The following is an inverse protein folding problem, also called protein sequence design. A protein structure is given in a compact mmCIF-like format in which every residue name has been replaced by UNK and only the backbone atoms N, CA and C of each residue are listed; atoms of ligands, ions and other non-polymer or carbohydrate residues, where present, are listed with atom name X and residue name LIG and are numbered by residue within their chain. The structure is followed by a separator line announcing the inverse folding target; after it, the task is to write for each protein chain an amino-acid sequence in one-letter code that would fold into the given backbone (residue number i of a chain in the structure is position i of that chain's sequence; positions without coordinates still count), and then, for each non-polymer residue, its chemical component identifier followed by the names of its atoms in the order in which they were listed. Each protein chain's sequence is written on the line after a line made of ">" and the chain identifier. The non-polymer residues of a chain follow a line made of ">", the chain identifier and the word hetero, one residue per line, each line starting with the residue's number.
data_IF_673417603078
#
_entry.id   IF_673417603078
#
_cell.length_a   1.000
_cell.length_b   1.000
_cell.length_c   1.000
_cell.angle_alpha   90.00
_cell.angle_beta   90.00
_cell.angle_gamma   90.00
#
_symmetry.space_group_name_H-M   'P 1'
#
loop_
_entity.id
_entity.type
_entity.pdbx_description
1 polymer ?
#
# COMPACT_ATOMS: atom_id res chain seq x y z
N UNK A 1 -14.51 -5.16 3.59
CA UNK A 1 -13.41 -5.39 2.42
C UNK A 1 -12.40 -5.88 2.23
N UNK A 2 -11.89 -5.79 1.30
CA UNK A 2 -10.28 -6.26 1.19
C UNK A 2 -9.76 -5.34 0.40
N UNK A 3 -8.20 -5.35 0.39
CA UNK A 3 -7.67 -4.01 0.01
C UNK A 3 -5.67 -4.48 -0.29
N UNK A 4 -5.32 -4.22 -1.30
CA UNK A 4 -4.03 -4.48 -1.98
C UNK A 4 -3.67 -3.82 -2.42
N UNK A 5 -1.77 -3.41 -2.05
CA UNK A 5 -1.31 -2.64 -2.33
C UNK A 5 -0.33 -3.64 -3.22
N UNK A 6 -0.22 -3.18 -4.42
CA UNK A 6 1.28 -3.43 -5.43
C UNK A 6 1.64 -2.69 -5.50
N UNK A 7 3.30 -3.40 -5.73
CA UNK A 7 4.45 -2.45 -6.15
C UNK A 7 5.23 -3.43 -7.74
N UNK A 8 4.80 -2.93 -8.45
CA UNK A 8 4.78 -3.99 -9.99
C UNK A 8 6.37 -3.66 -10.03
N UNK A 9 7.28 -2.59 -9.39
CA UNK A 9 8.58 -2.00 -9.79
C UNK A 9 9.84 -3.19 -9.23
N UNK A 10 9.06 -3.88 -7.79
CA UNK A 10 9.62 -4.85 -7.02
C UNK A 10 8.98 -6.32 -7.00
N UNK A 11 7.86 -6.46 -7.97
CA UNK A 11 6.94 -7.48 -7.98
C UNK A 11 6.93 -8.14 -6.40
N UNK A 12 6.03 -7.04 -5.55
CA UNK A 12 5.79 -7.43 -4.68
C UNK A 12 3.99 -6.66 -3.94
N UNK A 13 3.44 -7.69 -3.49
CA UNK A 13 2.31 -6.87 -2.68
C UNK A 13 1.95 -6.75 -1.36
N UNK A 14 1.00 -6.29 -0.41
CA UNK A 14 0.39 -6.10 0.76
C UNK A 14 -1.19 -6.35 0.53
N UNK A 15 -1.59 -6.92 1.15
CA UNK A 15 -3.01 -7.24 1.61
C UNK A 15 -3.56 -7.21 2.95
N UNK A 16 -4.42 -6.36 2.83
CA UNK A 16 -5.63 -5.91 3.90
C UNK A 16 -6.64 -6.60 3.79
N UNK A 17 -7.11 -7.03 5.29
CA UNK A 17 -8.33 -7.96 5.12
C UNK A 17 -9.10 -6.87 6.21
N UNK A 18 -10.72 -6.84 6.13
CA UNK A 18 -11.12 -6.39 7.07
C UNK A 18 -11.24 -4.93 6.84
N UNK A 19 -10.99 -4.30 5.91
CA UNK A 19 -10.82 -3.10 5.84
C UNK A 19 -11.97 -2.05 5.81
N UNK A 20 -12.40 -1.06 6.71
CA UNK A 20 -13.48 -0.68 6.32
C UNK A 20 -13.29 0.99 5.16
N UNK A 21 -14.42 1.61 4.76
CA UNK A 21 -14.35 2.55 3.70
C UNK A 21 -13.39 3.74 4.51
N UNK A 22 -13.45 3.91 5.36
CA UNK A 22 -12.39 4.97 6.04
C UNK A 22 -10.92 4.92 6.06
N UNK A 23 -10.66 2.92 6.15
CA UNK A 23 -9.52 2.71 5.96
C UNK A 23 -9.00 2.74 5.23
N UNK A 24 -9.74 2.34 3.88
CA UNK A 24 -9.67 2.79 2.52
C UNK A 24 -9.58 4.04 1.96
N UNK A 25 -9.61 4.81 1.97
CA UNK A 25 -9.87 6.26 1.75
C UNK A 25 -8.43 6.74 2.83
N UNK A 26 -8.16 6.36 3.92
CA UNK A 26 -6.60 6.72 4.74
C UNK A 26 -5.54 5.99 3.74
N UNK A 27 -5.83 4.82 3.33
CA UNK A 27 -4.62 4.03 2.39
C UNK A 27 -4.52 4.86 1.26
N UNK A 28 -6.11 4.89 0.33
CA UNK A 28 -5.48 5.64 -0.95
C UNK A 28 -4.83 7.32 -0.47
N UNK A 29 -5.25 7.78 -0.17
CA UNK A 29 -4.82 9.55 -0.15
C UNK A 29 -2.99 8.94 0.34
N UNK A 30 -2.50 7.85 1.75
CA UNK A 30 -0.67 8.02 1.61
C UNK A 30 -0.46 7.56 0.77
N UNK A 31 -0.74 6.51 -0.43
CA UNK A 31 -0.29 5.93 -1.43
C UNK A 31 -0.35 7.10 -2.60
N UNK A 32 -1.31 8.51 -2.66
CA UNK A 32 -1.27 8.80 -3.45
C UNK A 32 0.20 9.83 -3.26
N UNK A 33 0.29 9.91 -2.35
CA UNK A 33 1.49 11.31 -1.47
C UNK A 33 2.53 10.34 -1.75
N UNK A 34 2.95 9.52 -1.54
CA UNK A 34 4.10 8.34 -1.86
C UNK A 34 4.17 7.97 -2.99
N UNK A 35 3.47 7.53 -3.82
CA UNK A 35 3.95 7.94 -5.45
C UNK A 35 3.96 9.44 -5.82
N UNK A 36 3.70 10.13 -5.48
CA UNK A 36 3.96 11.40 -5.94
C UNK A 36 5.30 12.37 -5.61
N UNK A 37 5.66 11.69 -4.15
CA UNK A 37 7.35 11.94 -3.62
C UNK A 37 8.18 10.98 -3.93
N UNK A 38 8.05 9.89 -3.94
CA UNK A 38 9.22 8.55 -4.22
C UNK A 38 9.30 8.23 -5.65
N UNK A 39 8.00 8.98 -6.80
CA UNK A 39 8.37 8.64 -7.96
C UNK A 39 7.69 6.71 -8.10
N UNK A 40 6.84 6.51 -6.79
CA UNK A 40 6.68 5.08 -6.78
C UNK A 40 5.22 4.95 -8.18
N UNK A 41 5.15 3.72 -8.41
CA UNK A 41 4.06 3.41 -8.76
C UNK A 41 2.98 2.08 -8.45
N UNK A 42 2.83 2.65 -6.95
CA UNK A 42 1.85 1.72 -6.18
C UNK A 42 -0.09 1.53 -6.58
N UNK A 43 0.11 0.37 -6.76
CA UNK A 43 -1.44 0.47 -7.17
C UNK A 43 -2.56 -0.12 -6.05
N UNK A 44 -3.31 1.07 -5.41
CA UNK A 44 -4.59 0.28 -4.74
C UNK A 44 -5.48 -0.57 -5.49
N UNK A 45 -5.87 -1.40 -5.03
CA UNK A 45 -6.80 -2.53 -5.94
C UNK A 45 -7.94 -2.85 -4.13
N UNK A 46 -8.79 -1.58 -4.36
CA UNK A 46 -9.86 -1.87 -3.18
C UNK A 46 -10.83 -3.32 -4.04
N UNK A 47 -12.11 -3.79 -2.91
CA UNK A 47 -12.81 -5.04 -2.97
C UNK A 47 -12.11 -6.07 -3.54
N UNK A 48 -10.57 -6.64 -3.11
CA UNK A 48 -9.93 -7.30 -3.74
C UNK A 48 -10.45 -8.90 -3.05
N UNK A 49 -10.88 -9.87 -3.69
CA UNK A 49 -10.74 -10.79 -3.49
C UNK A 49 -9.41 -11.86 -2.88
N UNK A 50 -10.25 -11.63 -1.32
CA UNK A 50 -8.98 -12.04 -0.80
C UNK A 50 -7.89 -13.43 -1.27
N UNK A 51 -8.80 -14.37 -1.51
CA UNK A 51 -8.19 -15.97 -2.05
C UNK A 51 -7.65 -15.51 -3.51
N UNK A 52 -8.46 -15.31 -4.51
CA UNK A 52 -8.38 -15.09 -5.96
C UNK A 52 -7.19 -14.20 -6.22
N UNK A 53 -7.12 -13.01 -5.23
CA UNK A 53 -5.98 -11.78 -5.64
C UNK A 53 -4.53 -12.06 -5.38
N UNK A 54 -4.81 -12.76 -4.29
CA UNK A 54 -3.47 -13.22 -3.31
C UNK A 54 -3.03 -14.46 -4.68
N UNK A 55 -3.47 -15.37 -4.86
CA UNK A 55 -3.23 -16.62 -5.64
C UNK A 55 -2.94 -16.11 -7.17
N UNK A 56 -3.66 -14.86 -7.94
CA UNK A 56 -3.07 -13.94 -9.04
C UNK A 56 -2.02 -13.97 -9.28
N UNK A 57 -1.40 -12.45 -7.68
CA UNK A 57 -0.44 -11.88 -7.80
C UNK A 57 0.87 -13.32 -7.96
N UNK A 58 0.72 -13.75 -6.82
CA UNK A 58 1.74 -15.67 -6.84
C UNK A 58 2.19 -15.82 -8.06
N UNK A 59 0.81 -16.22 -9.25
CA UNK A 59 1.31 -17.06 -10.24
C UNK A 59 1.82 -16.18 -11.63
N UNK A 60 1.56 -14.28 -11.30
CA UNK A 60 2.17 -13.51 -11.79
C UNK A 60 3.71 -13.46 -11.21
N UNK A 61 4.42 -14.42 -10.40
CA UNK A 61 5.40 -14.17 -9.22
C UNK A 61 6.11 -12.74 -8.61
N UNK A 62 4.82 -12.12 -7.93
CA UNK A 62 5.17 -11.55 -6.87
C UNK A 62 5.38 -11.91 -6.06
N UNK A 63 5.75 -11.49 -4.85
CA UNK A 63 5.80 -12.00 -3.34
C UNK A 63 4.98 -10.98 -2.24
N UNK A 64 4.23 -12.24 -1.58
CA UNK A 64 3.79 -11.22 -0.10
C UNK A 64 4.62 -10.28 0.80
N UNK A 65 4.33 -9.04 1.18
CA UNK A 65 5.25 -8.21 2.21
C UNK A 65 4.60 -7.48 2.71
N UNK A 66 4.46 -8.06 3.67
CA UNK A 66 2.92 -7.56 4.78
C UNK A 66 3.70 -6.54 5.76
N UNK A 67 4.61 -5.69 5.37
CA UNK A 67 5.44 -4.33 5.77
C UNK A 67 5.49 -3.88 4.59
N UNK A 68 4.98 -3.76 3.49
CA UNK A 68 5.23 -3.05 2.14
C UNK A 68 4.89 -1.73 2.83
N UNK A 69 3.49 -1.37 2.79
CA UNK A 69 3.04 0.01 3.40
C UNK A 69 3.58 0.29 4.40
N UNK A 70 3.59 -0.05 5.72
CA UNK A 70 4.33 0.31 6.55
C UNK A 70 6.01 0.90 6.08
N UNK A 71 6.74 -0.09 5.98
CA UNK A 71 7.67 0.59 5.54
C UNK A 71 7.69 1.94 4.31
N UNK A 72 7.10 2.40 3.03
CA UNK A 72 6.82 3.06 2.93
C UNK A 72 6.79 4.32 3.41
N UNK A 73 5.14 4.27 4.33
CA UNK A 73 5.12 5.48 5.28
C UNK A 73 6.63 6.03 6.47
N UNK A 74 7.14 4.91 6.60
CA UNK A 74 8.37 5.19 6.99
C UNK A 74 9.67 6.23 6.21
N UNK A 75 9.48 5.49 4.82
CA UNK A 75 10.33 6.34 3.98
C UNK A 75 10.49 7.13 3.53
N UNK A 76 8.68 7.49 3.63
CA UNK A 76 8.35 8.80 3.10
C UNK A 76 8.07 10.30 4.10
N UNK A 77 8.33 9.27 5.76
CA UNK A 77 8.13 10.46 6.86
C UNK A 77 9.86 10.71 7.53
N UNK A 78 10.37 10.00 6.84
CA UNK A 78 12.09 10.04 6.92
C UNK A 78 12.83 11.18 6.25
N UNK A 79 11.94 11.73 4.97
CA UNK A 79 12.56 12.09 4.54
C UNK A 79 11.64 13.46 4.04
N UNK A 80 10.77 13.96 4.83
CA UNK A 80 9.95 14.61 5.24
C UNK A 80 10.46 16.57 4.80
N UNK A 81 9.87 17.04 3.39
CA UNK A 81 10.24 18.40 3.32
C UNK A 81 9.41 19.18 4.25
N UNK A 82 10.31 20.49 3.86
CA UNK A 82 9.43 21.98 4.64
C UNK A 82 7.87 22.17 4.23
N UNK A 83 7.16 21.89 5.36
CA UNK A 83 5.71 21.89 5.55
C UNK A 83 4.95 20.82 4.83
N UNK A 84 5.58 19.62 4.90
CA UNK A 84 4.84 18.29 4.74
C UNK A 84 4.80 18.15 6.24
N UNK A 85 3.54 17.03 6.18
CA UNK A 85 3.11 16.09 7.59
C UNK A 85 3.31 14.91 7.30
N UNK A 86 4.06 14.24 8.72
CA UNK A 86 3.70 12.60 8.59
C UNK A 86 2.24 12.15 8.00
N UNK A 87 2.67 11.04 7.54
CA UNK A 87 1.55 10.08 7.11
C UNK A 87 1.43 9.04 8.46
N UNK A 88 0.40 8.28 8.85
CA UNK A 88 -0.15 7.60 9.90
C UNK A 88 0.16 6.31 8.94
N UNK A 89 0.83 5.33 9.90
CA UNK A 89 1.54 4.00 9.47
C UNK A 89 -0.01 2.81 9.58
N UNK A 90 0.17 1.84 8.98
CA UNK A 90 -1.34 0.76 9.15
C UNK A 90 -1.17 0.44 10.91
N UNK A 91 -2.38 1.34 11.71
CA UNK A 91 -2.53 0.57 13.16
C UNK A 91 -3.80 -0.49 13.07
N UNK A 92 -3.24 -1.31 13.08
CA UNK A 92 -4.22 -2.56 13.49
C UNK A 92 -4.98 -2.77 14.90
#
# INVERSE_FOLDING_TARGET
>A
MSFIIVDDANKQFDYFMHVTLDREIHLNSNISKINKKNSTQLKPIPDADADGYVKYYEDLGYSMNQGLYDKLISDFNSNLAEGEKHLVPWII
#
